data_IF_409494374092
#
_entry.id   IF_409494374092
#
_cell.length_a   1.000
_cell.length_b   1.000
_cell.length_c   1.000
_cell.angle_alpha   90.00
_cell.angle_beta   90.00
_cell.angle_gamma   90.00
#
_symmetry.space_group_name_H-M   'P 1'
#
loop_
_entity.id
_entity.type
_entity.pdbx_description
1 polymer ?
#
# COMPACT_ATOMS: atom_id res chain seq x y z
N UNK A 1 10.86 17.28 -3.67
CA UNK A 1 10.99 15.57 -3.38
C UNK A 1 12.38 15.60 -2.19
N UNK A 2 11.81 14.68 -1.45
CA UNK A 2 12.61 14.46 -0.30
C UNK A 2 13.38 12.71 0.23
N UNK A 3 14.40 12.37 -0.22
CA UNK A 3 14.63 11.29 -0.11
C UNK A 3 15.19 10.61 1.53
N UNK A 4 14.51 9.92 2.10
CA UNK A 4 15.82 9.43 3.44
C UNK A 4 16.11 7.60 3.05
N UNK A 5 17.61 7.60 4.18
CA UNK A 5 17.62 6.01 4.26
C UNK A 5 17.01 5.49 5.66
N UNK A 6 17.23 4.26 5.54
CA UNK A 6 17.10 3.75 7.16
C UNK A 6 15.53 3.04 7.30
N UNK A 7 14.81 2.92 8.26
CA UNK A 7 13.77 2.72 8.95
C UNK A 7 12.68 4.05 9.06
N UNK A 8 11.76 4.44 8.84
CA UNK A 8 10.55 5.50 8.73
C UNK A 8 10.26 5.07 9.82
N UNK A 9 9.59 5.87 10.77
CA UNK A 9 9.15 5.91 11.98
C UNK A 9 7.21 5.46 11.15
N UNK A 10 6.71 5.33 12.43
CA UNK A 10 4.84 5.34 12.14
C UNK A 10 4.63 6.96 11.86
N UNK A 11 3.53 6.91 11.07
CA UNK A 11 2.70 7.68 10.17
C UNK A 11 4.08 8.38 8.91
N UNK A 12 4.72 7.51 8.71
CA UNK A 12 5.52 8.31 7.09
C UNK A 12 4.48 8.51 6.58
N UNK A 13 4.86 10.18 5.95
CA UNK A 13 3.90 10.72 5.28
C UNK A 13 2.60 10.70 5.15
N UNK A 14 1.88 10.80 6.21
CA UNK A 14 0.80 11.19 7.21
C UNK A 14 0.37 12.23 6.37
N UNK A 15 -1.16 12.88 5.44
CA UNK A 15 -1.63 13.59 5.11
C UNK A 15 -0.85 14.63 4.01
N UNK A 16 0.15 13.71 2.97
CA UNK A 16 0.71 14.06 2.01
C UNK A 16 0.09 14.95 1.17
N UNK A 17 0.13 15.78 0.77
CA UNK A 17 -0.20 16.98 -0.60
C UNK A 17 0.21 16.97 -1.77
N UNK A 18 -0.76 17.23 -2.63
CA UNK A 18 0.09 17.46 -4.12
C UNK A 18 0.97 17.99 -4.14
N UNK A 19 2.17 17.84 -4.88
CA UNK A 19 3.45 18.09 -5.13
C UNK A 19 4.43 17.93 -3.76
N UNK A 20 4.40 17.14 -3.29
CA UNK A 20 5.55 16.37 -2.22
C UNK A 20 5.46 14.86 -2.28
N UNK A 21 6.67 14.48 -2.56
CA UNK A 21 7.17 13.53 -3.07
C UNK A 21 8.30 13.13 -2.33
N UNK A 22 7.70 11.95 -1.44
CA UNK A 22 8.87 10.99 -0.45
C UNK A 22 9.07 9.83 -0.80
N UNK A 23 10.65 9.19 -0.59
CA UNK A 23 11.07 8.23 -1.42
C UNK A 23 11.90 7.92 0.04
N UNK A 24 11.49 6.60 0.85
CA UNK A 24 12.67 6.07 1.64
C UNK A 24 13.20 4.64 0.93
N UNK A 25 14.68 4.60 1.16
CA UNK A 25 15.41 3.64 0.73
C UNK A 25 15.40 2.71 2.33
N UNK A 26 14.94 1.75 2.51
CA UNK A 26 14.70 0.99 3.96
C UNK A 26 13.36 0.33 3.80
N UNK A 27 12.68 0.68 5.20
CA UNK A 27 11.59 -0.14 5.63
C UNK A 27 10.60 1.12 6.11
N UNK A 28 9.36 1.13 6.13
CA UNK A 28 8.24 1.86 7.04
C UNK A 28 7.56 0.82 8.20
N UNK A 29 7.65 1.67 9.08
CA UNK A 29 6.07 1.52 10.31
C UNK A 29 5.11 1.35 9.73
N UNK A 30 3.72 1.21 10.99
CA UNK A 30 2.53 1.31 10.60
C UNK A 30 2.17 2.73 9.83
N UNK A 31 0.88 2.99 9.35
CA UNK A 31 0.11 3.88 8.59
C UNK A 31 1.26 5.08 8.03
N UNK A 32 1.81 4.49 7.16
CA UNK A 32 2.15 4.65 5.83
C UNK A 32 1.19 5.59 4.65
N UNK A 33 1.00 6.90 4.55
CA UNK A 33 0.20 7.64 3.96
C UNK A 33 -1.24 7.83 4.73
N UNK A 34 -1.08 7.51 6.03
CA UNK A 34 -2.36 8.12 6.39
C UNK A 34 -2.82 9.37 6.26
N UNK A 35 -4.29 9.09 6.02
CA UNK A 35 -4.93 10.47 5.55
C UNK A 35 -4.22 11.30 3.81
N UNK A 36 -3.56 10.74 3.53
CA UNK A 36 -3.24 11.35 2.49
C UNK A 36 -3.94 11.79 1.54
N UNK A 37 -3.76 12.87 0.91
CA UNK A 37 -4.39 13.69 -0.10
C UNK A 37 -3.85 13.38 -1.33
N UNK A 38 -2.75 14.02 -1.86
CA UNK A 38 -1.79 14.26 -2.70
C UNK A 38 -0.68 13.22 -2.79
N UNK A 39 -0.10 13.94 -4.26
CA UNK A 39 1.67 13.40 -3.59
C UNK A 39 1.82 11.76 -4.13
N UNK A 40 3.48 11.97 -3.73
CA UNK A 40 3.51 10.42 -4.19
C UNK A 40 4.40 10.15 -2.54
N UNK A 41 4.10 8.67 -2.03
CA UNK A 41 5.26 8.22 -1.38
C UNK A 41 5.50 6.87 -2.36
N UNK A 42 7.08 6.47 -1.91
CA UNK A 42 7.86 5.67 -2.40
C UNK A 42 8.81 4.54 -1.00
N UNK A 43 8.57 3.43 -1.00
CA UNK A 43 9.30 2.55 0.17
C UNK A 43 10.06 1.14 -1.14
N UNK A 44 11.54 1.27 -0.73
CA UNK A 44 12.35 0.26 -1.49
C UNK A 44 13.45 -0.32 -0.66
N UNK A 45 13.66 -0.91 -0.54
CA UNK A 45 15.12 -1.98 -0.48
C UNK A 45 16.62 -1.27 -0.91
N UNK A 46 17.54 -1.25 -0.16
CA UNK A 46 18.83 -0.95 -0.55
C UNK A 46 19.17 -1.93 -1.81
N UNK A 47 19.49 -0.97 -2.42
CA UNK A 47 20.42 -1.56 -3.91
C UNK A 47 21.28 -2.88 -3.63
N UNK A 48 21.28 -3.97 -3.71
CA UNK A 48 22.07 -4.94 -3.26
C UNK A 48 21.28 -5.70 -2.11
N UNK A 49 20.41 -5.09 -1.48
CA UNK A 49 20.26 -6.42 -0.57
C UNK A 49 20.07 -8.09 -1.07
N UNK A 50 20.19 -9.20 -0.45
CA UNK A 50 20.44 -10.55 -0.74
C UNK A 50 19.22 -11.36 -0.39
N UNK A 51 17.68 -10.13 -0.61
CA UNK A 51 16.70 -10.85 -0.14
C UNK A 51 15.94 -10.75 -1.21
N UNK A 52 14.77 -11.78 -2.07
CA UNK A 52 13.90 -11.14 -2.69
C UNK A 52 13.04 -10.44 -1.87
N UNK A 53 12.46 -8.93 -2.72
CA UNK A 53 11.49 -8.00 -1.84
C UNK A 53 10.18 -8.74 -1.66
N UNK A 54 9.65 -8.85 -3.28
CA UNK A 54 8.04 -9.71 -3.26
C UNK A 54 8.17 -10.43 -2.10
N UNK A 55 8.68 -11.33 -1.31
CA UNK A 55 8.71 -12.43 -0.40
C UNK A 55 8.85 -11.81 1.24
N UNK A 56 9.28 -10.06 1.30
CA UNK A 56 9.65 -9.45 2.68
C UNK A 56 8.77 -8.52 3.22
N UNK A 57 8.83 -8.03 4.05
CA UNK A 57 7.94 -6.67 4.63
C UNK A 57 8.54 -5.77 4.35
N UNK A 58 7.79 -4.55 3.72
CA UNK A 58 8.72 -3.28 3.76
C UNK A 58 7.62 -1.93 3.92
N UNK A 59 6.37 -2.55 4.87
CA UNK A 59 5.66 -1.98 5.65
C UNK A 59 4.95 -2.44 6.27
N UNK A 60 4.51 -1.32 7.35
CA UNK A 60 3.53 -2.31 8.49
C UNK A 60 1.93 -2.55 8.01
N UNK A 61 1.50 -2.04 8.76
CA UNK A 61 -0.56 -2.26 9.38
C UNK A 61 -1.33 -0.67 8.58
N UNK A 62 -2.09 -0.88 8.06
CA UNK A 62 -3.17 0.42 8.36
C UNK A 62 -2.97 1.65 7.56
N UNK A 63 -1.59 1.07 6.23
CA UNK A 63 -1.16 2.42 5.42
C UNK A 63 -2.38 2.84 4.29
N UNK A 64 -2.35 3.97 4.22
CA UNK A 64 -3.59 4.50 3.52
C UNK A 64 -4.88 4.65 4.49
N UNK A 65 -4.95 4.55 5.71
CA UNK A 65 -5.78 4.68 6.11
C UNK A 65 -6.68 6.20 6.05
N UNK A 66 -8.03 5.89 5.10
CA UNK A 66 -8.12 7.21 5.52
C UNK A 66 -8.33 7.87 3.84
N UNK A 67 -7.16 7.58 3.18
CA UNK A 67 -6.37 8.47 1.99
C UNK A 67 -7.60 8.91 1.36
N UNK A 68 -7.47 9.99 0.51
CA UNK A 68 -8.27 10.76 -0.09
C UNK A 68 -7.58 10.94 -1.63
N UNK A 69 -6.78 10.71 -2.02
CA UNK A 69 -6.01 11.06 -3.09
C UNK A 69 -4.40 10.95 -3.25
N UNK A 70 -3.57 11.17 -3.92
CA UNK A 70 -2.19 10.60 -4.18
C UNK A 70 -1.92 9.31 -4.82
N UNK A 71 -0.53 8.97 -4.51
CA UNK A 71 0.05 7.99 -5.51
C UNK A 71 1.09 6.85 -4.50
N UNK A 72 0.88 5.59 -3.93
CA UNK A 72 1.97 5.29 -3.39
C UNK A 72 2.40 3.44 -4.21
N UNK A 73 3.79 3.06 -4.01
CA UNK A 73 4.75 2.33 -3.92
C UNK A 73 5.36 1.60 -3.79
N UNK A 74 5.27 0.57 -3.40
CA UNK A 74 5.79 -0.44 -1.93
C UNK A 74 6.09 -1.30 -2.44
N UNK A 75 7.52 -1.79 -2.97
CA UNK A 75 8.46 -3.07 -3.42
C UNK A 75 9.26 -3.51 -2.09
N UNK A 76 7.98 -4.53 -1.65
CA UNK A 76 7.92 -5.41 -0.75
C UNK A 76 6.12 -6.00 -0.09
N UNK A 77 6.05 -6.68 0.72
CA UNK A 77 5.00 -6.97 0.94
C UNK A 77 5.15 -5.68 2.40
N UNK A 78 3.48 -5.52 2.71
CA UNK A 78 2.59 -5.15 4.05
C UNK A 78 1.46 -5.67 4.65
N UNK A 79 1.62 -5.08 5.86
CA UNK A 79 0.81 -5.71 7.06
C UNK A 79 -0.60 -6.08 6.61
N UNK A 80 -1.72 -6.08 7.38
CA UNK A 80 -2.88 -5.89 7.50
C UNK A 80 -3.31 -4.35 7.38
N UNK A 81 -4.99 -4.94 6.59
CA UNK A 81 -5.67 -3.56 6.82
C UNK A 81 -5.10 -2.36 6.01
N UNK A 82 -4.08 -2.98 5.02
CA UNK A 82 -3.61 -1.83 4.12
C UNK A 82 -4.68 -1.36 3.06
N UNK A 83 -4.87 0.09 2.72
CA UNK A 83 -5.98 0.84 2.07
C UNK A 83 -7.41 0.95 3.02
N UNK A 84 -7.43 0.19 4.02
CA UNK A 84 -8.69 0.41 4.85
C UNK A 84 -9.19 2.01 5.41
N UNK A 85 -10.59 2.16 4.40
CA UNK A 85 -11.13 3.57 4.53
C UNK A 85 -10.38 4.54 3.08
N UNK A 86 -9.43 3.71 2.53
CA UNK A 86 -9.29 4.47 0.80
C UNK A 86 -10.52 5.09 0.59
N UNK A 87 -10.17 6.13 -0.22
CA UNK A 87 -11.43 6.50 -0.73
C UNK A 87 -10.68 7.71 -2.36
N UNK A 88 -9.84 7.56 -2.82
CA UNK A 88 -8.89 7.88 -3.45
C UNK A 88 -7.74 7.70 -4.10
N UNK A 89 -6.77 6.93 -3.21
CA UNK A 89 -5.45 6.91 -3.44
C UNK A 89 -5.06 5.88 -4.05
N UNK A 90 -4.02 5.66 -5.48
CA UNK A 90 -3.43 4.76 -6.06
C UNK A 90 -2.25 4.50 -5.30
N UNK A 91 -2.23 2.74 -5.14
CA UNK A 91 -1.08 2.52 -4.69
C UNK A 91 -0.53 0.80 -5.38
N UNK A 92 0.21 0.32 -5.42
CA UNK A 92 0.97 -1.15 -5.84
C UNK A 92 1.64 -1.37 -4.69
N UNK A 93 1.92 -2.41 -4.23
CA UNK A 93 2.57 -3.31 -3.15
C UNK A 93 2.94 -4.91 -4.07
N UNK A 94 3.65 -5.71 -3.41
CA UNK A 94 3.64 -6.86 -3.87
C UNK A 94 3.40 -8.06 -2.71
N UNK A 95 2.18 -7.27 -2.05
CA UNK A 95 1.78 -8.75 -0.97
C UNK A 95 0.93 -8.09 0.04
N UNK A 96 0.08 -8.94 0.79
CA UNK A 96 -0.75 -7.83 1.94
C UNK A 96 -0.63 -8.98 3.10
N UNK A 97 -0.96 -8.68 3.85
CA UNK A 97 -1.76 -9.31 5.14
C UNK A 97 -3.61 -9.62 5.22
N UNK A 98 -4.07 -9.57 6.29
CA UNK A 98 -5.64 -9.72 6.13
C UNK A 98 -5.98 -8.61 5.83
N UNK A 99 -7.96 -8.44 5.69
CA UNK A 99 -8.03 -7.34 5.19
C UNK A 99 -7.99 -6.29 4.42
N UNK A 100 -7.37 -6.53 3.20
CA UNK A 100 -6.87 -5.18 2.24
C UNK A 100 -7.67 -4.51 1.71
N UNK A 101 -7.82 -3.63 1.66
CA UNK A 101 -9.05 -2.90 0.90
C UNK A 101 -10.12 -2.49 2.08
N UNK A 102 -10.59 -3.21 3.58
CA UNK A 102 -11.63 -3.18 4.09
C UNK A 102 -12.30 -1.56 3.88
N UNK A 103 -13.90 -1.41 4.23
CA UNK A 103 -14.27 -0.03 3.78
C UNK A 103 -13.94 0.58 2.63
N UNK A 104 -12.88 -0.09 1.80
CA UNK A 104 -12.19 1.12 0.62
C UNK A 104 -13.62 2.34 -0.42
N UNK A 105 -13.97 2.94 -0.13
CA UNK A 105 -14.84 3.86 -1.01
C UNK A 105 -14.69 4.41 -2.57
N UNK A 106 -13.11 4.43 -2.49
CA UNK A 106 -12.84 4.51 -3.94
C UNK A 106 -10.92 4.77 -3.66
N UNK A 107 -10.48 4.85 -5.34
CA UNK A 107 -9.08 4.44 -5.71
C UNK A 107 -8.71 3.02 -5.87
N UNK A 108 -7.62 3.40 -6.49
CA UNK A 108 -6.92 1.79 -7.05
C UNK A 108 -6.26 1.45 -6.35
N UNK A 109 -5.99 -0.26 -5.86
CA UNK A 109 -4.77 -0.66 -5.15
C UNK A 109 -4.63 -1.80 -6.37
N UNK A 110 -3.07 -2.21 -6.34
CA UNK A 110 -2.53 -3.26 -7.27
C UNK A 110 -1.71 -4.29 -5.98
N UNK A 111 -2.02 -5.59 -5.99
CA UNK A 111 -0.88 -6.43 -5.17
C UNK A 111 -0.39 -7.49 -5.82
N UNK A 112 1.02 -6.99 -6.48
CA UNK A 112 1.81 -8.23 -7.18
C UNK A 112 2.08 -9.42 -6.38
N UNK A 113 1.83 -9.85 -5.15
CA UNK A 113 1.70 -10.84 -4.36
C UNK A 113 0.17 -11.35 -3.62
N UNK A 114 0.62 -12.19 -2.89
CA UNK A 114 -0.61 -13.11 -2.34
C UNK A 114 -0.93 -12.08 -1.32
N UNK A 115 -2.54 -12.11 -0.86
CA UNK A 115 -3.09 -11.02 0.06
C UNK A 115 -3.73 -12.23 1.41
N UNK A 116 -4.17 -11.78 2.53
CA UNK A 116 -4.47 -12.23 3.31
C UNK A 116 -6.27 -12.60 2.91
N UNK A 117 -6.60 -12.61 4.32
CA UNK A 117 -8.39 -13.38 4.35
C UNK A 117 -8.77 -12.19 4.04
N UNK A 118 -10.28 -11.86 4.34
CA UNK A 118 -11.56 -10.79 4.23
C UNK A 118 -10.93 -9.35 3.32
N UNK A 119 -10.33 -9.79 1.95
CA UNK A 119 -10.19 -8.81 1.03
C UNK A 119 -11.66 -8.12 1.00
N UNK A 120 -11.21 -6.84 0.49
CA UNK A 120 -12.69 -6.37 0.39
C UNK A 120 -13.41 -6.15 1.40
N UNK A 121 -13.80 -6.34 2.62
CA UNK A 121 -14.66 -6.52 3.53
C UNK A 121 -15.39 -5.13 3.90
N UNK A 122 -16.63 -4.97 3.73
CA UNK A 122 -17.19 -3.51 4.02
C UNK A 122 -16.96 -3.00 2.88
N UNK A 123 -15.83 -3.23 1.40
CA UNK A 123 -15.50 -2.30 0.62
C UNK A 123 -17.15 -1.60 -0.22
N UNK A 124 -17.40 -0.57 -0.98
CA UNK A 124 -18.29 -0.25 -1.67
C UNK A 124 -17.73 1.27 -2.63
N UNK A 125 -16.64 1.15 -3.13
CA UNK A 125 -16.36 1.59 -3.87
C UNK A 125 -14.93 1.84 -4.40
N UNK A 126 -13.95 2.06 -5.45
CA UNK A 126 -12.99 1.72 -6.17
C UNK A 126 -12.50 0.02 -6.58
N UNK A 127 -10.90 -0.29 -6.73
CA UNK A 127 -10.45 -1.47 -7.30
C UNK A 127 -9.90 -1.98 -6.57
N UNK A 128 -10.05 -3.26 -6.54
CA UNK A 128 -8.37 -3.94 -5.94
C UNK A 128 -8.12 -4.94 -7.32
N UNK A 129 -7.13 -5.03 -7.81
CA UNK A 129 -6.57 -5.80 -8.51
C UNK A 129 -5.06 -6.68 -7.72
N UNK A 130 -5.58 -8.27 -7.80
CA UNK A 130 -4.75 -9.26 -6.88
C UNK A 130 -4.08 -9.85 -8.09
N UNK A 131 -2.50 -9.99 -7.89
CA UNK A 131 -1.78 -11.32 -8.72
C UNK A 131 -2.12 -12.38 -7.72
N UNK A 132 -2.68 -13.62 -7.95
CA UNK A 132 -2.32 -14.49 -7.23
C UNK A 132 -1.46 -16.29 -7.81
N UNK A 133 -0.40 -16.19 -7.81
CA UNK A 133 0.30 -16.78 -8.81
C UNK A 133 -0.37 -18.34 -8.53
N UNK A 134 -0.63 -18.75 -7.25
CA UNK A 134 -0.57 -20.02 -6.63
C UNK A 134 -2.33 -20.72 -6.94
N UNK A 135 -3.44 -19.84 -7.12
CA UNK A 135 -4.60 -20.35 -7.19
C UNK A 135 -5.32 -19.94 -8.36
N UNK A 136 -5.56 -18.77 -8.76
CA UNK A 136 -6.18 -18.14 -9.21
C UNK A 136 -5.82 -16.74 -10.88
N UNK A 137 -4.98 -16.94 -10.88
CA UNK A 137 -4.21 -15.69 -11.73
C UNK A 137 -4.46 -14.22 -11.68
N UNK A 138 -4.95 -13.32 -12.48
CA UNK A 138 -5.20 -11.63 -12.07
C UNK A 138 -6.37 -11.41 -11.47
N UNK A 139 -7.21 -11.19 -10.24
CA UNK A 139 -8.31 -11.53 -9.93
C UNK A 139 -8.82 -10.21 -10.12
N UNK A 140 -9.93 -9.38 -10.07
CA UNK A 140 -10.04 -7.89 -10.27
C UNK A 140 -11.54 -8.03 -8.94
N UNK A 141 -11.12 -7.28 -7.99
CA UNK A 141 -12.41 -7.17 -7.22
C UNK A 141 -12.96 -5.72 -7.13
N UNK A 142 -14.23 -5.65 -7.91
CA UNK A 142 -15.25 -3.94 -8.58
C UNK A 142 -16.44 -3.90 -7.85
N UNK A 143 -16.64 -3.47 -7.10
CA UNK A 143 -18.19 -3.21 -6.68
C UNK A 143 -18.62 -2.15 -7.85
N UNK A 144 -19.99 -2.97 -8.11
CA UNK A 144 -20.84 -2.07 -8.85
C UNK A 144 -21.23 -0.53 -8.44
#
# INVERSE_FOLDING_TARGET
>A
KLNSGGAAGQSFGAWNIQGVQLKVTGECNDYVGKGMNGGSIVAAPPVGSNFAAQDNVIAGNTCLYGATGGEVFLNGRVGERFGVRNAGCQAVIEGAGDHLGEYMTGGVIVSLGQVGRNVGAGMSGGVLYIYDPDDHGLQMNVDN
#
